data_IF_802695799450
#
_entry.id   IF_802695799450
#
_cell.length_a   1.000
_cell.length_b   1.000
_cell.length_c   1.000
_cell.angle_alpha   90.00
_cell.angle_beta   90.00
_cell.angle_gamma   90.00
#
_symmetry.space_group_name_H-M   'P 1'
#
loop_
_entity.id
_entity.type
_entity.pdbx_description
1 polymer ?
#
# COMPACT_ATOMS: atom_id res chain seq x y z
N UNK A 1 -8.72 -18.30 -30.95
CA UNK A 1 -8.84 -17.92 -29.64
C UNK A 1 -8.94 -18.72 -28.55
N UNK A 2 -8.42 -18.70 -27.09
CA UNK A 2 -8.53 -19.52 -26.12
C UNK A 2 -9.69 -18.76 -25.52
N UNK A 3 -11.19 -19.23 -25.98
CA UNK A 3 -12.41 -18.37 -24.67
C UNK A 3 -11.89 -18.80 -23.07
N UNK A 4 -11.07 -19.59 -23.14
CA UNK A 4 -11.03 -19.73 -21.28
C UNK A 4 -9.66 -19.05 -20.98
N UNK A 5 -9.17 -18.55 -21.55
CA UNK A 5 -8.22 -16.97 -21.86
C UNK A 5 -8.60 -15.98 -21.50
N UNK A 6 -9.68 -15.55 -22.57
CA UNK A 6 -10.51 -14.45 -22.29
C UNK A 6 -11.02 -14.13 -21.29
N UNK A 7 -11.65 -15.03 -20.47
CA UNK A 7 -12.67 -15.25 -19.07
C UNK A 7 -11.91 -15.03 -18.30
N UNK A 8 -10.71 -16.02 -18.26
CA UNK A 8 -9.46 -15.48 -16.98
C UNK A 8 -8.96 -13.89 -16.97
N UNK A 9 -8.73 -13.48 -18.24
CA UNK A 9 -8.33 -11.92 -18.37
C UNK A 9 -9.12 -11.22 -17.70
N UNK A 10 -10.29 -11.25 -18.38
CA UNK A 10 -11.88 -10.62 -17.97
C UNK A 10 -11.94 -10.30 -16.33
N UNK A 11 -12.07 -11.79 -15.58
CA UNK A 11 -12.32 -12.24 -13.95
C UNK A 11 -10.82 -11.17 -13.63
N UNK A 12 -9.98 -11.56 -13.92
CA UNK A 12 -8.63 -10.34 -13.26
C UNK A 12 -9.23 -9.05 -13.55
N UNK A 13 -9.30 -8.78 -14.59
CA UNK A 13 -9.43 -7.60 -14.92
C UNK A 13 -10.79 -6.54 -13.42
N UNK A 14 -11.69 -7.52 -13.27
CA UNK A 14 -12.69 -7.22 -12.72
C UNK A 14 -12.16 -7.39 -11.27
N UNK A 15 -11.41 -7.90 -11.06
CA UNK A 15 -10.65 -8.21 -9.35
C UNK A 15 -10.02 -7.23 -9.19
N UNK A 16 -8.96 -6.43 -10.10
CA UNK A 16 -7.89 -5.78 -10.39
C UNK A 16 -9.65 -4.29 -9.81
N UNK A 17 -10.09 -3.88 -10.82
CA UNK A 17 -11.39 -2.87 -10.64
C UNK A 17 -11.63 -2.35 -9.02
N UNK A 18 -12.03 -3.75 -8.68
CA UNK A 18 -13.01 -3.99 -7.69
C UNK A 18 -11.61 -3.63 -5.91
N UNK A 19 -10.53 -4.08 -6.40
CA UNK A 19 -9.40 -3.77 -5.61
C UNK A 19 -9.14 -2.22 -5.85
N UNK A 20 -8.25 -1.75 -6.92
CA UNK A 20 -8.08 -0.64 -6.90
C UNK A 20 -9.02 0.82 -6.04
N UNK A 21 -10.80 0.12 -6.24
CA UNK A 21 -11.69 0.91 -5.87
C UNK A 21 -11.54 0.97 -4.36
N UNK A 22 -11.35 -0.19 -3.58
CA UNK A 22 -10.94 -0.76 -2.55
C UNK A 22 -10.03 0.62 -1.72
N UNK A 23 -8.73 0.53 -2.79
CA UNK A 23 -7.46 1.58 -2.09
C UNK A 23 -7.78 2.93 -2.57
N UNK A 24 -8.64 3.33 -3.18
CA UNK A 24 -8.98 4.73 -3.66
C UNK A 24 -9.88 4.79 -2.48
N UNK A 25 -10.74 4.37 -1.64
CA UNK A 25 -11.55 4.62 -0.84
C UNK A 25 -10.41 4.52 0.44
N UNK A 26 -9.50 3.85 1.02
CA UNK A 26 -8.27 3.96 1.73
C UNK A 26 -7.35 5.12 1.85
N UNK A 27 -7.64 5.59 0.86
CA UNK A 27 -6.67 6.72 0.56
C UNK A 27 -7.39 8.08 0.24
N UNK A 28 -8.64 8.33 0.21
CA UNK A 28 -9.62 9.31 0.86
C UNK A 28 -9.81 9.57 2.49
N UNK A 29 -10.18 8.30 3.11
CA UNK A 29 -10.05 8.16 4.33
C UNK A 29 -8.90 8.89 5.11
N UNK A 30 -7.52 8.54 4.43
CA UNK A 30 -6.05 8.87 4.90
C UNK A 30 -6.17 10.42 5.04
N UNK A 31 -6.61 11.00 4.14
CA UNK A 31 -6.95 12.48 3.72
C UNK A 31 -7.28 13.33 5.13
N UNK A 32 -8.62 12.22 5.70
CA UNK A 32 -9.41 12.55 6.75
C UNK A 32 -8.31 12.26 8.01
N UNK A 33 -7.73 11.55 8.35
CA UNK A 33 -7.24 11.34 9.48
C UNK A 33 -5.59 12.01 9.18
N UNK A 34 -4.83 12.30 8.22
CA UNK A 34 -3.74 12.90 7.89
C UNK A 34 -3.71 14.67 8.87
N UNK A 35 -4.59 15.03 9.33
CA UNK A 35 -4.39 16.27 10.52
C UNK A 35 -3.79 15.93 11.62
N UNK A 36 -3.62 14.30 12.41
CA UNK A 36 -3.30 14.13 13.55
C UNK A 36 -1.30 13.80 13.06
N UNK A 37 -0.24 14.37 13.43
CA UNK A 37 0.83 14.13 12.91
C UNK A 37 1.32 12.91 13.95
N UNK A 38 0.59 11.49 13.42
CA UNK A 38 1.54 10.43 13.86
C UNK A 38 2.78 10.11 13.47
N UNK A 39 3.96 9.74 13.80
CA UNK A 39 4.95 9.40 13.24
C UNK A 39 4.82 8.18 13.20
N UNK A 40 5.29 7.88 11.72
CA UNK A 40 4.78 6.59 10.93
C UNK A 40 5.83 5.29 11.48
N UNK A 41 6.74 5.20 12.40
CA UNK A 41 7.74 4.73 12.79
C UNK A 41 6.89 4.13 14.27
N UNK A 42 5.92 4.63 15.28
CA UNK A 42 5.70 4.46 16.47
C UNK A 42 4.11 4.26 16.37
N UNK A 43 3.26 3.97 15.09
CA UNK A 43 1.92 3.91 15.23
C UNK A 43 1.24 2.62 14.75
N UNK A 44 1.21 1.29 15.89
CA UNK A 44 0.27 0.24 15.71
C UNK A 44 -1.20 0.92 14.91
N UNK A 45 -1.70 1.72 14.96
CA UNK A 45 -2.95 2.50 14.56
C UNK A 45 -2.28 1.86 12.78
N UNK A 46 -0.94 2.95 12.05
CA UNK A 46 -0.94 2.63 10.93
C UNK A 46 -0.72 1.57 10.20
N UNK A 47 -0.04 0.25 10.97
CA UNK A 47 0.21 -0.52 10.26
C UNK A 47 -1.50 -1.53 10.64
N UNK A 48 -2.67 -1.33 11.24
CA UNK A 48 -3.37 -1.91 11.85
C UNK A 48 -4.82 -1.77 10.61
N UNK A 49 -4.53 0.39 9.45
CA UNK A 49 -4.89 0.22 8.50
C UNK A 49 -4.71 -0.56 7.41
N UNK A 50 -2.95 -0.47 7.36
CA UNK A 50 -2.77 -1.15 5.92
C UNK A 50 -3.23 -2.53 6.24
N UNK A 51 -3.34 -3.35 7.57
CA UNK A 51 -3.63 -4.66 7.37
C UNK A 51 -5.13 -4.50 6.94
N UNK A 52 -5.95 -3.67 7.42
CA UNK A 52 -7.31 -3.63 7.27
C UNK A 52 -7.28 -3.77 5.77
N UNK A 53 -6.75 -3.17 4.88
CA UNK A 53 -6.70 -2.79 3.28
C UNK A 53 -6.36 -3.59 2.54
N UNK A 54 -5.15 -4.13 3.24
CA UNK A 54 -4.85 -5.73 2.62
C UNK A 54 -5.85 -6.75 2.36
N UNK A 55 -6.31 -7.01 3.94
CA UNK A 55 -7.85 -7.81 4.15
C UNK A 55 -8.90 -7.67 3.25
N UNK A 56 -9.71 -6.71 2.63
CA UNK A 56 -10.02 -6.22 1.60
C UNK A 56 -9.46 -6.77 0.50
N UNK A 57 -9.00 -6.29 -0.12
CA UNK A 57 -7.68 -6.97 -1.46
C UNK A 57 -8.05 -8.35 -0.86
N UNK A 58 -7.25 -9.29 -0.04
CA UNK A 58 -7.65 -11.03 0.03
C UNK A 58 -8.90 -11.15 -0.06
N UNK A 59 -10.15 -10.57 0.18
CA UNK A 59 -11.32 -10.71 0.01
C UNK A 59 -11.55 -10.88 -1.10
N UNK A 60 -11.68 -9.36 -1.81
CA UNK A 60 -11.88 -9.28 -3.52
C UNK A 60 -11.26 -10.56 -4.20
N UNK A 61 -10.09 -10.59 -3.70
CA UNK A 61 -9.30 -11.61 -4.74
C UNK A 61 -9.48 -13.32 -4.26
N UNK A 62 -10.28 -13.42 -3.07
CA UNK A 62 -10.41 -14.65 -2.16
C UNK A 62 -9.44 -15.55 -2.48
N UNK A 63 -8.38 -14.85 -1.46
CA UNK A 63 -6.78 -15.36 -0.76
C UNK A 63 -6.86 -15.69 0.34
N UNK A 64 -6.89 -16.53 1.04
CA UNK A 64 -7.00 -16.68 2.44
C UNK A 64 -5.36 -16.48 3.19
N UNK A 65 -5.33 -15.40 3.79
CA UNK A 65 -3.76 -15.12 4.51
C UNK A 65 -4.32 -14.96 5.97
N UNK A 66 -4.12 -15.11 6.93
CA UNK A 66 -4.59 -14.68 8.21
C UNK A 66 -3.66 -13.10 8.50
N UNK A 67 -4.50 -12.28 9.59
CA UNK A 67 -3.85 -11.19 9.73
C UNK A 67 -2.72 -11.14 9.66
N UNK A 68 -1.86 -12.00 10.64
CA UNK A 68 -0.28 -12.24 10.72
C UNK A 68 0.38 -12.14 9.97
N UNK A 69 -0.10 -12.93 8.87
CA UNK A 69 0.86 -12.60 7.56
C UNK A 69 0.73 -10.99 7.18
N UNK A 70 -0.35 -10.75 6.74
CA UNK A 70 -0.59 -9.45 6.65
C UNK A 70 0.15 -8.58 7.56
N UNK A 71 0.04 -8.38 8.10
CA UNK A 71 0.86 -7.65 9.39
C UNK A 71 2.66 -7.82 8.99
N UNK A 72 2.97 -8.85 8.79
CA UNK A 72 4.36 -9.31 8.79
C UNK A 72 4.74 -8.74 7.23
N UNK A 73 3.90 -9.05 6.02
CA UNK A 73 4.33 -7.97 5.00
C UNK A 73 3.91 -6.58 4.74
N UNK A 74 3.02 -6.09 5.44
CA UNK A 74 3.37 -4.70 5.83
C UNK A 74 4.23 -4.08 6.17
N UNK A 75 4.63 -4.67 8.29
CA UNK A 75 5.55 -3.93 8.49
C UNK A 75 6.98 -4.56 7.56
N UNK A 76 7.16 -5.39 7.20
CA UNK A 76 8.17 -5.94 6.02
C UNK A 76 8.41 -4.61 4.86
N UNK A 77 7.41 -4.19 4.52
CA UNK A 77 7.30 -3.26 3.65
C UNK A 77 7.58 -2.05 3.74
N UNK A 78 6.74 -1.48 4.85
CA UNK A 78 7.42 -0.37 5.58
C UNK A 78 8.64 -0.16 5.98
N UNK A 79 9.36 -0.82 6.90
CA UNK A 79 10.42 -0.98 7.92
C UNK A 79 11.43 -1.05 6.71
N UNK A 80 11.69 -2.67 5.94
CA UNK A 80 13.17 -2.27 4.99
C UNK A 80 12.97 -1.78 3.79
N UNK A 81 11.80 -1.92 3.10
CA UNK A 81 11.79 -1.28 1.82
C UNK A 81 11.69 0.52 1.85
N UNK A 82 10.65 0.78 2.84
CA UNK A 82 9.89 2.07 2.24
C UNK A 82 10.42 3.29 3.64
N UNK A 83 11.27 3.25 5.12
CA UNK A 83 11.71 3.77 6.00
C UNK A 83 12.32 4.91 5.44
N UNK A 84 13.38 5.03 4.31
CA UNK A 84 14.05 5.75 3.91
C UNK A 84 13.38 6.92 2.47
N UNK A 85 12.03 5.96 2.31
CA UNK A 85 11.53 7.01 1.34
C UNK A 85 10.22 7.90 2.15
N UNK A 86 9.97 7.22 2.82
CA UNK A 86 8.61 7.47 3.55
C UNK A 86 9.25 8.60 4.94
N UNK A 87 10.53 8.06 5.43
CA UNK A 87 11.60 8.59 6.29
C UNK A 87 11.46 10.70 5.71
N UNK A 88 12.18 10.26 4.61
CA UNK A 88 12.47 11.35 4.24
C UNK A 88 11.10 12.46 3.37
N UNK A 89 10.43 11.79 3.25
CA UNK A 89 9.18 12.55 2.69
C UNK A 89 8.59 13.09 3.78
N UNK A 90 8.51 12.58 4.96
CA UNK A 90 8.12 12.71 6.13
C UNK A 90 9.00 14.29 6.94
N UNK A 91 10.41 13.69 6.73
CA UNK A 91 11.28 14.78 7.26
C UNK A 91 11.30 16.52 6.45
N UNK A 92 10.92 16.25 4.66
CA UNK A 92 10.78 17.36 4.21
C UNK A 92 9.55 17.89 4.28
N UNK A 93 8.27 17.03 4.91
CA UNK A 93 6.87 17.74 4.52
C UNK A 93 6.98 18.31 5.90
N UNK A 94 7.77 17.99 7.28
CA UNK A 94 7.46 18.32 8.98
C UNK A 94 8.40 19.75 8.84
N UNK A 95 9.36 19.93 7.66
CA UNK A 95 10.39 20.60 8.24
C UNK A 95 9.32 22.11 7.44
N UNK A 96 8.49 21.86 6.40
CA UNK A 96 7.40 22.94 6.00
C UNK A 96 6.02 23.36 7.18
N UNK A 97 6.20 22.32 7.98
CA UNK A 97 5.20 22.46 8.96
C UNK A 97 5.85 23.83 10.32
N UNK A 98 7.04 24.29 10.40
CA UNK A 98 7.76 24.97 10.90
C UNK A 98 7.25 26.48 10.49
N UNK A 99 6.13 27.24 11.27
CA UNK A 99 5.73 28.65 11.57
C UNK A 99 6.82 29.67 11.21
N UNK A 100 7.15 29.85 9.75
CA UNK A 100 7.83 31.28 9.53
C UNK A 100 8.67 30.59 8.45
N UNK A 101 9.08 29.24 8.11
CA UNK A 101 9.90 28.58 6.80
C UNK A 101 9.34 28.29 5.76
N UNK A 102 7.80 27.96 6.49
CA UNK A 102 6.67 27.14 5.17
C UNK A 102 5.65 27.76 5.10
N UNK A 103 5.06 28.55 6.23
CA UNK A 103 3.69 28.40 6.30
C UNK A 103 2.60 28.69 5.23
N UNK A 104 3.13 28.83 4.18
CA UNK A 104 2.13 29.86 3.01
C UNK A 104 1.59 28.37 2.42
N UNK A 105 2.37 27.28 2.70
CA UNK A 105 2.02 26.09 1.55
C UNK A 105 1.57 24.37 2.62
N UNK A 106 1.57 24.59 3.92
CA UNK A 106 1.29 23.62 4.42
C UNK A 106 0.25 22.62 4.75
N UNK A 107 -1.24 23.04 4.35
CA UNK A 107 -2.21 22.80 5.35
C UNK A 107 -2.08 21.58 3.82
N UNK A 108 -2.03 21.00 2.69
CA UNK A 108 -2.12 20.41 1.82
C UNK A 108 -0.94 19.23 1.97
N UNK A 109 -0.07 19.26 2.57
CA UNK A 109 0.98 18.26 2.44
C UNK A 109 0.81 17.34 3.11
N UNK A 110 0.27 17.15 4.68
CA UNK A 110 0.10 16.49 5.17
C UNK A 110 -0.60 14.82 4.98
N UNK A 111 -2.21 15.23 4.91
CA UNK A 111 -2.71 14.47 3.88
C UNK A 111 -2.29 13.32 2.33
N UNK A 112 -1.96 14.33 1.83
CA UNK A 112 -0.88 13.75 0.82
C UNK A 112 -0.13 12.94 0.56
N UNK A 113 0.88 12.78 2.04
CA UNK A 113 1.75 12.10 1.94
C UNK A 113 1.23 10.53 2.34
N UNK A 114 0.72 10.66 3.62
CA UNK A 114 -0.14 9.01 4.10
C UNK A 114 -0.90 8.59 2.85
N UNK A 115 -1.66 9.68 2.01
CA UNK A 115 -2.44 8.93 0.71
C UNK A 115 -1.66 8.75 0.13
N UNK A 116 -0.35 9.14 -0.85
CA UNK A 116 0.58 8.01 -1.21
C UNK A 116 1.16 6.46 -0.78
N UNK A 117 1.36 6.43 0.92
CA UNK A 117 1.89 5.68 1.20
C UNK A 117 0.92 4.08 1.22
N UNK A 118 -0.52 4.99 1.81
CA UNK A 118 -1.22 3.44 1.24
C UNK A 118 -2.11 3.69 -0.39
N UNK A 119 -1.99 4.71 -0.96
CA UNK A 119 -2.03 3.89 -2.37
C UNK A 119 -1.04 3.28 -2.59
N UNK A 120 0.64 3.31 -2.23
CA UNK A 120 1.50 2.78 -2.88
C UNK A 120 1.66 1.29 -2.24
N UNK A 121 0.98 0.84 -0.71
CA UNK A 121 0.75 -0.11 -0.30
C UNK A 121 -0.64 -1.13 -1.18
N UNK A 122 -1.61 -0.10 -1.11
CA UNK A 122 -2.64 -0.92 -2.25
C UNK A 122 -2.50 -1.33 -3.44
N UNK A 123 -2.00 -0.91 -3.95
CA UNK A 123 -1.18 -1.17 -5.73
C UNK A 123 -0.07 -2.29 -5.85
N UNK A 124 0.82 -1.97 -4.30
CA UNK A 124 2.05 -3.26 -4.55
C UNK A 124 0.99 -4.44 -3.71
N UNK A 125 0.14 -4.98 -3.56
CA UNK A 125 -0.30 -5.35 -2.89
C UNK A 125 -1.43 -6.56 -3.84
N UNK A 126 -1.99 -5.51 -4.91
CA UNK A 126 -2.65 -5.84 -5.53
C UNK A 126 -1.95 -6.93 -6.73
N UNK A 127 -0.34 -6.24 -7.03
CA UNK A 127 0.28 -6.76 -7.77
C UNK A 127 0.80 -8.18 -7.20
N UNK A 128 1.03 -8.47 -5.86
CA UNK A 128 1.33 -9.79 -4.94
C UNK A 128 0.30 -10.42 -5.50
N UNK A 129 -1.29 -10.31 -5.11
CA UNK A 129 -2.40 -11.18 -5.68
C UNK A 129 -2.74 -11.36 -6.82
N UNK A 130 -2.35 -10.93 -7.93
CA UNK A 130 -2.23 -10.80 -9.35
C UNK A 130 -1.40 -11.92 -9.50
N UNK A 131 -0.20 -12.25 -8.89
CA UNK A 131 1.23 -13.26 -9.06
C UNK A 131 0.50 -14.09 -8.52
N UNK A 132 -0.14 -13.92 -7.36
CA UNK A 132 -0.92 -15.15 -6.88
C UNK A 132 -2.14 -16.25 -7.68
N UNK A 133 -3.07 -15.03 -8.03
CA UNK A 133 -4.22 -15.93 -9.18
C UNK A 133 -3.77 -16.53 -10.13
N UNK A 134 -1.97 -15.73 -11.28
CA UNK A 134 -2.22 -16.11 -12.34
C UNK A 134 -0.80 -17.65 -11.92
N UNK A 135 -0.72 -17.93 -10.64
CA UNK A 135 0.24 -18.99 -10.44
C UNK A 135 1.90 -18.46 -10.48
N UNK A 136 2.22 -17.25 -10.20
CA UNK A 136 3.45 -17.22 -10.27
C UNK A 136 4.13 -16.91 -8.89
N UNK A 137 3.25 -16.89 -7.92
CA UNK A 137 3.22 -17.28 -6.54
C UNK A 137 2.10 -17.79 -6.00
N UNK A 138 2.44 -18.84 -4.67
CA UNK A 138 1.57 -19.58 -4.08
C UNK A 138 0.68 -19.15 -2.88
N UNK A 139 -0.56 -18.92 -2.33
CA UNK A 139 -1.03 -18.74 -1.23
C UNK A 139 0.25 -19.01 -0.08
N UNK A 140 0.54 -20.16 0.00
CA UNK A 140 1.51 -20.45 0.93
C UNK A 140 2.46 -20.12 1.00
N UNK A 141 3.17 -19.43 -0.24
CA UNK A 141 5.00 -18.62 -0.71
C UNK A 141 4.80 -17.11 -0.26
N UNK A 142 3.06 -16.28 -0.08
CA UNK A 142 3.06 -15.22 0.22
C UNK A 142 3.50 -14.78 1.60
N UNK A 143 3.62 -15.19 2.48
CA UNK A 143 3.80 -15.54 3.64
C UNK A 143 5.56 -15.21 4.01
N UNK A 144 6.06 -16.22 2.70
CA UNK A 144 7.45 -16.48 3.16
C UNK A 144 8.42 -15.17 2.30
N UNK A 145 9.87 -15.65 2.86
CA UNK A 145 10.36 -14.84 2.29
C UNK A 145 10.95 -14.09 1.10
N UNK A 146 10.40 -15.23 0.14
CA UNK A 146 10.03 -14.79 -1.22
C UNK A 146 8.62 -13.85 -1.48
N UNK A 147 7.53 -14.01 -0.78
CA UNK A 147 6.10 -12.99 -0.84
C UNK A 147 6.91 -11.74 -0.83
N UNK A 148 7.51 -12.20 0.64
CA UNK A 148 7.81 -10.40 1.90
C UNK A 148 8.98 -9.58 0.86
N UNK A 149 9.56 -10.54 0.30
CA UNK A 149 10.55 -9.57 -0.53
C UNK A 149 10.14 -8.79 -2.14
N UNK A 150 9.27 -9.91 -2.46
CA UNK A 150 7.79 -9.34 -3.79
C UNK A 150 7.19 -8.05 -3.10
N UNK A 151 6.96 -8.32 -2.06
CA UNK A 151 6.13 -7.09 -1.72
C UNK A 151 6.67 -5.96 -1.47
N UNK A 152 8.16 -6.12 -0.63
CA UNK A 152 9.17 -4.90 -0.36
C UNK A 152 9.22 -4.10 -1.58
N UNK A 153 9.33 -4.91 -3.04
CA UNK A 153 10.11 -4.31 -4.10
C UNK A 153 8.91 -3.73 -4.78
N UNK A 154 8.19 -4.27 -4.48
CA UNK A 154 6.43 -3.39 -5.47
C UNK A 154 5.97 -2.52 -4.59
N UNK A 155 6.43 -2.20 -3.34
CA UNK A 155 6.08 -1.18 -2.73
C UNK A 155 6.78 -0.23 -2.64
N UNK A 156 8.06 0.02 -2.84
CA UNK A 156 9.14 0.46 -3.30
C UNK A 156 8.88 1.41 -4.49
N UNK A 157 8.71 0.28 -5.73
CA UNK A 157 8.39 0.75 -6.85
C UNK A 157 7.09 1.54 -7.36
N UNK A 158 6.02 1.73 -6.35
CA UNK A 158 5.02 2.38 -6.37
C UNK A 158 5.21 3.43 -5.57
N UNK A 159 5.98 3.50 -4.03
CA UNK A 159 6.43 5.32 -3.45
C UNK A 159 7.06 5.76 -4.98
N UNK A 160 8.25 5.07 -5.69
CA UNK A 160 8.67 5.89 -7.00
C UNK A 160 7.60 6.36 -7.60
N UNK A 161 7.01 5.51 -8.01
CA UNK A 161 5.99 5.92 -9.13
C UNK A 161 5.08 7.59 -8.43
N UNK A 162 5.01 7.55 -7.70
CA UNK A 162 3.87 7.91 -6.88
C UNK A 162 4.67 9.51 -6.54
N UNK A 163 6.24 9.49 -6.41
CA UNK A 163 6.66 11.13 -6.91
C UNK A 163 6.95 11.50 -7.77
N UNK A 164 6.58 10.50 -8.98
CA UNK A 164 7.49 11.30 -10.04
C UNK A 164 5.98 12.08 -10.94
N UNK A 165 4.25 11.48 -10.21
CA UNK A 165 3.31 12.17 -10.75
C UNK A 165 3.00 13.62 -10.18
#
# INVERSE_FOLDING_TARGET
MDLNKELRELELTELNEKAENAVAVAVASTAVTGFVPIPFADAPLLIAQQVGLMASICAIYKIDIEKDGLKMLATAAIGAGGAVVVGKTLATNLLKMIPGIGTAAGGVVSGGTAGVVTLAMGKAFIEVCKMVKVGKLSEADLTSSKGTEIMKQQFREQLTKAKKK
#
